data_IF_342287441134
#
_entry.id   IF_342287441134
#
_cell.length_a   1.000
_cell.length_b   1.000
_cell.length_c   1.000
_cell.angle_alpha   90.00
_cell.angle_beta   90.00
_cell.angle_gamma   90.00
#
_symmetry.space_group_name_H-M   'P 1'
#
loop_
_entity.id
_entity.type
_entity.pdbx_description
1 polymer ?
#
# COMPACT_ATOMS: atom_id res chain seq x y z
N UNK A 1 1.42 1.80 -0.40
CA UNK A 1 1.97 2.16 -1.55
C UNK A 1 1.46 3.72 -2.16
N UNK A 2 2.87 5.00 -2.30
CA UNK A 2 2.30 5.82 -3.08
C UNK A 2 2.91 5.23 -4.61
N UNK A 3 2.79 4.60 -5.03
CA UNK A 3 3.04 3.83 -6.69
C UNK A 3 1.91 3.43 -7.45
N UNK A 4 0.47 3.83 -6.75
CA UNK A 4 -0.73 3.35 -7.47
C UNK A 4 -1.91 4.31 -7.38
N UNK A 5 -1.78 5.52 -7.96
CA UNK A 5 -3.05 6.65 -8.13
C UNK A 5 -3.27 6.60 -9.69
N UNK A 6 -4.68 7.00 -10.51
CA UNK A 6 -4.61 7.56 -11.34
C UNK A 6 -4.63 9.39 -11.05
N UNK A 7 -4.01 9.94 -12.37
CA UNK A 7 -3.85 11.39 -11.92
C UNK A 7 -4.82 11.72 -13.12
N UNK A 8 -5.59 12.73 -13.17
CA UNK A 8 -6.20 13.65 -14.22
C UNK A 8 -4.98 14.25 -14.84
N UNK A 9 -4.89 14.72 -16.17
CA UNK A 9 -3.78 15.78 -17.00
C UNK A 9 -4.48 17.03 -16.46
N UNK A 10 -4.67 17.62 -15.54
CA UNK A 10 -4.73 19.05 -15.06
C UNK A 10 -3.91 20.05 -14.55
N UNK A 11 -3.86 21.38 -14.59
CA UNK A 11 -3.03 22.24 -13.56
C UNK A 11 -2.78 21.69 -12.30
N UNK A 12 -4.07 21.71 -11.44
CA UNK A 12 -4.27 21.13 -10.34
C UNK A 12 -3.19 19.85 -9.71
N UNK A 13 -3.81 18.72 -10.81
CA UNK A 13 -2.63 17.59 -11.03
C UNK A 13 -1.00 17.68 -10.88
N UNK A 14 -0.93 18.71 -11.91
CA UNK A 14 0.50 19.29 -11.94
C UNK A 14 1.35 19.67 -10.76
N UNK A 15 0.47 20.48 -10.45
CA UNK A 15 0.81 21.46 -8.95
C UNK A 15 1.16 21.03 -7.69
N UNK A 16 0.17 19.26 -7.60
CA UNK A 16 0.21 18.77 -6.69
C UNK A 16 1.35 17.25 -6.42
N UNK A 17 1.25 16.57 -8.02
CA UNK A 17 2.13 16.39 -7.81
C UNK A 17 3.76 16.97 -7.47
N UNK A 18 4.13 18.11 -8.20
CA UNK A 18 5.12 18.98 -8.17
C UNK A 18 5.05 19.32 -6.63
N UNK A 19 4.32 19.99 -5.86
CA UNK A 19 4.62 19.65 -4.34
C UNK A 19 4.66 18.70 -3.62
N UNK A 20 4.23 17.25 -3.92
CA UNK A 20 4.64 16.44 -3.30
C UNK A 20 5.92 15.94 -3.84
N UNK A 21 6.32 15.93 -4.78
CA UNK A 21 7.99 15.55 -5.20
C UNK A 21 8.90 16.60 -4.29
N UNK A 22 8.36 17.84 -4.29
CA UNK A 22 9.40 18.63 -3.18
C UNK A 22 9.09 18.42 -2.01
N UNK A 23 8.15 17.59 -1.52
CA UNK A 23 8.45 17.42 0.06
C UNK A 23 9.23 16.19 0.43
N UNK A 24 10.01 15.47 -0.44
CA UNK A 24 11.28 14.94 -0.27
C UNK A 24 12.21 15.46 0.78
N UNK A 25 12.08 17.14 0.58
CA UNK A 25 13.05 18.17 0.99
C UNK A 25 12.96 17.98 2.80
N UNK A 26 11.39 17.78 2.84
CA UNK A 26 10.73 17.81 4.88
C UNK A 26 10.63 16.87 4.95
N UNK A 27 11.45 15.49 4.53
CA UNK A 27 11.10 14.29 5.47
C UNK A 27 11.85 14.14 6.84
N UNK A 28 11.75 13.56 7.82
CA UNK A 28 12.50 13.35 8.85
C UNK A 28 13.74 11.89 8.78
N UNK A 29 14.20 12.34 9.44
CA UNK A 29 16.01 11.78 9.27
C UNK A 29 15.59 10.16 9.53
N UNK A 30 14.66 10.11 10.33
CA UNK A 30 14.66 8.42 10.93
C UNK A 30 13.67 7.90 10.14
N UNK A 31 12.73 6.59 10.71
CA UNK A 31 12.15 5.71 9.69
C UNK A 31 11.15 6.41 9.35
N UNK A 32 11.10 7.18 7.89
CA UNK A 32 10.31 7.85 7.22
C UNK A 32 9.77 7.08 6.44
N UNK A 33 9.56 6.12 5.86
CA UNK A 33 9.15 5.01 5.24
C UNK A 33 9.03 5.63 3.42
N UNK A 34 9.96 7.13 3.09
CA UNK A 34 10.06 7.52 1.40
C UNK A 34 8.98 8.13 1.49
N UNK A 35 7.91 8.32 -0.08
CA UNK A 35 7.17 8.39 -0.69
C UNK A 35 6.12 7.80 0.34
N UNK A 36 6.34 6.87 0.80
CA UNK A 36 4.75 6.18 0.99
C UNK A 36 4.65 6.59 2.58
N UNK A 37 5.13 6.95 3.43
CA UNK A 37 5.22 7.51 4.26
C UNK A 37 4.94 8.82 4.20
N UNK A 38 5.54 9.71 3.56
CA UNK A 38 5.49 11.18 3.36
C UNK A 38 4.10 11.49 2.63
N UNK A 39 3.10 10.41 1.92
CA UNK A 39 1.79 10.86 1.20
C UNK A 39 0.97 11.05 2.25
N UNK A 40 0.52 10.39 3.19
CA UNK A 40 -0.05 10.75 3.98
C UNK A 40 -0.19 11.85 4.66
N UNK A 41 1.15 12.36 5.42
CA UNK A 41 1.32 13.84 6.04
C UNK A 41 0.77 14.90 4.88
N UNK A 42 1.27 14.52 3.48
CA UNK A 42 1.61 15.94 2.51
C UNK A 42 -0.20 15.76 2.25
N UNK A 43 -1.13 14.97 2.26
CA UNK A 43 -2.48 14.60 2.21
C UNK A 43 -3.00 15.61 3.41
N UNK A 44 -2.93 15.45 4.56
CA UNK A 44 -3.07 15.59 5.72
C UNK A 44 -3.09 17.27 5.80
N UNK A 45 -2.36 17.67 5.86
CA UNK A 45 -1.42 19.37 5.39
C UNK A 45 -2.32 19.86 4.20
N UNK A 46 -2.84 18.95 3.11
CA UNK A 46 -3.50 20.35 2.14
C UNK A 46 -5.12 19.78 2.49
N UNK A 47 -5.53 18.95 2.78
CA UNK A 47 -6.91 18.52 3.26
C UNK A 47 -7.44 19.02 4.18
N UNK A 48 -6.99 19.39 5.53
CA UNK A 48 -7.23 19.78 6.83
C UNK A 48 -6.25 20.65 7.48
N UNK A 49 -5.54 21.83 6.94
CA UNK A 49 -5.40 22.67 7.02
C UNK A 49 -5.16 23.46 8.73
N UNK A 50 -4.24 23.32 9.41
CA UNK A 50 -4.22 24.12 10.92
C UNK A 50 -4.83 23.13 12.21
N UNK A 51 -5.15 21.34 11.40
CA UNK A 51 -5.67 20.45 12.35
C UNK A 51 -4.85 19.82 13.35
N UNK A 52 -5.25 20.68 14.79
CA UNK A 52 -4.37 19.90 15.60
C UNK A 52 -4.01 18.32 15.67
N UNK A 53 -4.90 17.51 15.19
CA UNK A 53 -4.90 16.03 15.17
C UNK A 53 -3.57 15.96 14.20
N UNK A 54 -3.57 16.98 13.24
CA UNK A 54 -2.93 16.28 11.87
C UNK A 54 -1.45 16.97 12.20
N UNK A 55 -1.16 18.00 13.55
CA UNK A 55 0.21 18.25 13.92
C UNK A 55 0.66 17.11 14.91
N UNK A 56 -0.17 16.78 15.90
CA UNK A 56 0.19 15.39 16.52
C UNK A 56 0.88 14.32 15.51
N UNK A 57 -0.15 13.80 14.79
CA UNK A 57 0.52 12.89 13.80
C UNK A 57 2.05 13.36 13.16
N UNK A 58 1.78 14.55 13.02
CA UNK A 58 3.40 14.71 12.42
C UNK A 58 4.43 14.65 13.08
N UNK A 59 4.32 15.13 14.78
CA UNK A 59 5.27 15.09 15.05
C UNK A 59 5.77 13.48 15.92
N UNK A 60 4.59 12.53 15.72
CA UNK A 60 5.11 11.23 15.81
C UNK A 60 5.72 10.62 14.57
N UNK A 61 5.41 11.31 13.06
CA UNK A 61 6.43 10.96 11.95
C UNK A 61 7.36 11.08 12.07
N UNK A 62 7.84 12.39 13.08
CA UNK A 62 9.16 12.90 12.69
C UNK A 62 10.10 12.63 13.96
N UNK A 63 9.38 11.73 15.14
CA UNK A 63 10.01 10.92 15.74
C UNK A 63 10.09 9.45 15.69
N UNK A 64 9.37 8.96 14.58
CA UNK A 64 9.43 8.00 14.22
C UNK A 64 10.93 6.84 13.78
N UNK A 65 11.20 5.97 14.78
CA UNK A 65 12.76 5.83 14.57
C UNK A 65 12.83 4.55 14.25
N UNK A 66 11.69 3.64 14.04
CA UNK A 66 11.92 2.26 13.35
C UNK A 66 9.88 1.99 12.56
N UNK A 67 9.93 0.48 12.06
CA UNK A 67 9.06 0.31 11.03
C UNK A 67 7.79 0.17 12.05
N UNK A 68 7.66 0.15 13.60
CA UNK A 68 6.77 -0.06 14.69
C UNK A 68 5.66 1.42 14.82
N UNK A 69 6.80 2.58 14.74
CA UNK A 69 6.64 3.30 14.78
C UNK A 69 6.43 4.42 13.87
N UNK A 70 6.25 4.31 12.31
CA UNK A 70 6.07 4.38 11.43
C UNK A 70 4.99 3.63 11.24
N UNK A 71 4.25 2.90 11.64
CA UNK A 71 2.84 2.15 11.12
C UNK A 71 2.00 2.98 12.40
N UNK A 72 2.45 3.67 13.56
CA UNK A 72 1.71 3.83 14.34
C UNK A 72 1.61 5.49 13.99
N UNK A 73 2.49 6.20 13.48
CA UNK A 73 2.26 7.51 12.44
C UNK A 73 0.78 6.95 11.37
N UNK A 74 1.05 6.01 10.37
CA UNK A 74 0.07 5.56 9.37
C UNK A 74 -0.93 5.87 10.16
N UNK A 75 -0.96 5.02 11.35
CA UNK A 75 -2.38 4.76 12.02
C UNK A 75 -3.31 5.92 12.35
N UNK A 76 -1.92 7.06 12.87
CA UNK A 76 -2.70 8.28 13.30
C UNK A 76 -3.17 8.96 12.32
N UNK A 77 -2.74 9.27 10.99
CA UNK A 77 -2.99 9.95 10.42
C UNK A 77 -4.31 9.34 9.40
N UNK A 78 -4.12 8.39 9.58
CA UNK A 78 -5.63 7.42 8.97
C UNK A 78 -6.92 7.34 9.97
N UNK A 79 -6.20 7.70 11.30
CA UNK A 79 -7.83 8.46 12.12
C UNK A 79 -8.23 9.44 11.34
N UNK A 80 -7.50 10.44 11.49
CA UNK A 80 -7.91 11.87 10.79
C UNK A 80 -8.47 11.79 9.58
N UNK A 81 -8.08 11.20 8.85
CA UNK A 81 -8.98 10.76 7.29
C UNK A 81 -10.24 10.41 7.44
N UNK A 82 -10.35 9.61 8.66
CA UNK A 82 -11.60 8.76 9.05
C UNK A 82 -12.10 7.51 7.85
N UNK A 83 -13.42 7.84 7.78
CA UNK A 83 -14.12 6.66 6.89
C UNK A 83 -14.36 7.25 5.30
N UNK A 84 -14.46 8.80 5.44
CA UNK A 84 -14.24 9.49 4.18
C UNK A 84 -13.46 9.35 2.96
N UNK A 85 -14.03 9.00 2.06
CA UNK A 85 -13.41 8.52 0.94
C UNK A 85 -12.98 9.85 -0.51
N UNK A 86 -13.74 10.92 -0.56
CA UNK A 86 -13.78 12.02 -1.62
C UNK A 86 -13.91 13.26 -0.94
N UNK A 87 -12.79 13.77 -1.11
CA UNK A 87 -12.18 15.11 -0.68
C UNK A 87 -11.97 16.35 -1.71
N UNK A 88 -13.22 15.85 -2.68
CA UNK A 88 -12.79 16.47 -4.25
C UNK A 88 -12.28 15.90 -5.19
N UNK A 89 -11.13 16.98 -5.25
CA UNK A 89 -10.13 16.67 -6.20
C UNK A 89 -9.34 15.31 -5.71
N UNK A 90 -9.40 15.12 -5.15
CA UNK A 90 -8.61 13.59 -4.08
C UNK A 90 -9.76 12.85 -3.72
N UNK A 91 -10.03 11.66 -4.53
CA UNK A 91 -10.48 10.35 -3.96
C UNK A 91 -9.23 9.68 -2.96
N UNK A 92 -9.69 8.82 -1.91
CA UNK A 92 -9.30 7.83 -1.36
C UNK A 92 -10.21 6.62 -1.09
N UNK A 93 -9.27 5.38 -1.91
CA UNK A 93 -9.80 4.19 -1.79
C UNK A 93 -9.74 3.46 -0.99
N UNK A 94 -11.20 2.56 -0.41
CA UNK A 94 -11.27 1.76 1.44
C UNK A 94 -10.13 0.53 0.67
N UNK A 95 -9.81 0.26 1.92
CA UNK A 95 -8.77 -0.43 2.10
C UNK A 95 -9.38 -2.12 1.58
N UNK A 96 -8.67 -2.65 0.78
CA UNK A 96 -8.97 -4.29 0.24
C UNK A 96 -10.02 -3.51 -1.22
N UNK A 97 -9.92 -2.62 -1.29
CA UNK A 97 -11.11 -2.12 -2.81
C UNK A 97 -10.38 -1.29 -3.78
N UNK A 98 -9.38 -1.08 -3.24
CA UNK A 98 -8.09 -0.70 -4.53
C UNK A 98 -7.67 -1.50 -5.42
N UNK A 99 -7.41 -1.35 -6.56
CA UNK A 99 -7.01 -2.00 -8.19
C UNK A 99 -5.81 -2.91 -8.35
N UNK A 100 -4.43 -2.42 -7.12
CA UNK A 100 -3.46 -2.99 -6.93
C UNK A 100 -3.24 -3.55 -5.39
N UNK A 101 -2.58 -4.27 -5.31
CA UNK A 101 -2.57 -4.98 -4.27
C UNK A 101 -0.87 -5.89 -4.36
N UNK A 102 -0.61 -6.11 -2.94
CA UNK A 102 0.50 -7.44 -3.00
C UNK A 102 0.16 -8.88 -2.97
N UNK A 103 0.77 -8.97 -3.53
CA UNK A 103 0.75 -10.72 -4.15
C UNK A 103 0.44 -11.44 -3.15
N UNK A 104 1.73 -11.40 -1.98
CA UNK A 104 1.29 -12.14 -0.68
C UNK A 104 -0.20 -12.48 0.16
N UNK A 105 -0.95 -11.32 0.53
CA UNK A 105 -1.92 -11.27 0.68
C UNK A 105 -3.07 -12.60 0.10
N UNK A 106 -2.83 -13.09 -0.86
CA UNK A 106 -4.03 -14.07 -1.29
C UNK A 106 -2.73 -15.12 -1.90
N UNK A 107 -1.55 -15.68 -1.83
CA UNK A 107 -0.27 -16.31 -2.09
C UNK A 107 -0.71 -16.00 -3.49
N UNK A 108 -0.74 -14.72 -4.08
CA UNK A 108 -0.62 -14.82 -5.74
C UNK A 108 -1.91 -15.49 -6.42
N UNK A 109 -3.08 -15.74 -5.58
CA UNK A 109 -3.90 -16.02 -6.39
C UNK A 109 -4.71 -14.54 -6.61
N UNK A 110 -5.61 -14.49 -8.01
CA UNK A 110 -6.07 -13.26 -8.87
C UNK A 110 -7.67 -13.59 -9.28
N UNK A 111 -7.91 -12.70 -10.09
CA UNK A 111 -8.68 -12.26 -10.62
C UNK A 111 -9.11 -11.67 -11.86
N UNK A 112 -8.77 -11.02 -13.11
CA UNK A 112 -9.08 -10.54 -14.12
C UNK A 112 -10.28 -9.65 -13.98
N UNK A 113 -11.06 -9.40 -13.30
CA UNK A 113 -12.21 -8.84 -13.15
C UNK A 113 -12.08 -7.68 -12.14
N UNK A 114 -10.95 -8.07 -10.94
CA UNK A 114 -11.17 -7.44 -9.85
C UNK A 114 -10.11 -6.96 -9.23
N UNK A 115 -8.54 -7.31 -9.87
CA UNK A 115 -7.24 -7.19 -9.82
C UNK A 115 -6.88 -6.91 -11.42
N UNK A 116 -6.08 -5.01 -11.19
CA UNK A 116 -5.56 -4.71 -11.89
C UNK A 116 -3.80 -5.05 -12.46
N UNK A 117 -3.19 -4.81 -10.73
CA UNK A 117 -1.95 -5.49 -10.74
C UNK A 117 -1.77 -5.93 -9.90
N UNK A 118 -1.12 -7.12 -9.53
CA UNK A 118 -0.03 -7.50 -8.25
C UNK A 118 1.26 -6.82 -8.20
N UNK A 119 1.47 -6.61 -6.73
CA UNK A 119 2.68 -5.74 -6.81
C UNK A 119 3.27 -6.30 -5.58
N UNK A 120 5.17 -5.93 -5.30
CA UNK A 120 5.75 -6.55 -4.66
C UNK A 120 6.71 -7.64 -4.67
N UNK A 121 6.76 -7.90 -6.09
CA UNK A 121 8.03 -8.88 -6.76
C UNK A 121 8.95 -8.15 -6.40
N UNK A 122 10.07 -9.23 -5.56
CA UNK A 122 11.59 -8.64 -5.96
C UNK A 122 12.02 -10.17 -5.94
N UNK A 123 13.13 -10.03 -7.00
CA UNK A 123 13.98 -11.57 -7.30
C UNK A 123 14.29 -11.95 -6.26
N UNK A 124 14.64 -11.61 -4.94
CA UNK A 124 15.29 -12.28 -3.67
C UNK A 124 14.24 -12.91 -2.68
N UNK A 125 13.03 -12.75 -3.47
CA UNK A 125 11.72 -12.83 -2.41
C UNK A 125 11.13 -14.23 -3.34
N UNK A 126 11.49 -14.89 -4.44
CA UNK A 126 11.04 -15.45 -5.27
C UNK A 126 10.98 -17.17 -4.76
N UNK A 127 10.05 -17.49 -4.55
CA UNK A 127 9.56 -18.96 -3.66
C UNK A 127 9.39 -19.93 -5.10
N UNK A 128 10.02 -21.36 -5.08
CA UNK A 128 9.26 -22.31 -5.62
C UNK A 128 8.12 -22.53 -5.68
N UNK A 129 7.34 -22.65 -7.15
CA UNK A 129 5.84 -22.49 -6.93
C UNK A 129 5.45 -24.22 -6.31
N UNK A 130 4.20 -24.24 -5.20
CA UNK A 130 4.38 -25.81 -4.62
C UNK A 130 3.65 -26.19 -6.42
N UNK A 131 3.49 -27.27 -5.92
CA UNK A 131 3.09 -28.78 -6.80
C UNK A 131 1.13 -28.82 -6.65
N UNK A 132 0.94 -28.38 -5.46
CA UNK A 132 -0.63 -28.28 -4.96
C UNK A 132 -1.38 -27.07 -5.33
N UNK A 133 -2.84 -27.50 -5.36
CA UNK A 133 -3.51 -26.15 -5.64
C UNK A 133 -3.24 -25.15 -4.47
N UNK A 134 -3.15 -23.83 -4.60
CA UNK A 134 -2.72 -23.00 -3.68
C UNK A 134 -4.13 -22.52 -2.84
N UNK A 135 -3.56 -22.13 -1.66
CA UNK A 135 -5.24 -21.52 -0.89
C UNK A 135 -5.32 -20.12 -0.89
N UNK A 136 -6.08 -18.97 -0.56
CA UNK A 136 -6.44 -17.85 -0.22
C UNK A 136 -6.12 -17.41 0.95
N UNK A 137 -4.66 -17.75 1.83
CA UNK A 137 -4.59 -17.09 2.66
C UNK A 137 -2.92 -16.23 2.24
N UNK A 138 -2.82 -15.52 3.42
CA UNK A 138 -1.50 -14.50 3.36
C UNK A 138 0.07 -15.58 3.64
N UNK A 139 0.82 -15.05 2.65
CA UNK A 139 2.05 -15.65 2.94
C UNK A 139 2.90 -14.26 3.53
N UNK A 140 4.21 -14.68 3.90
CA UNK A 140 4.88 -13.98 4.72
C UNK A 140 5.22 -12.89 3.68
N UNK A 141 5.01 -11.96 3.98
CA UNK A 141 5.07 -10.28 2.95
C UNK A 141 6.41 -10.48 2.24
N UNK A 142 7.61 -11.01 2.44
CA UNK A 142 8.89 -11.62 1.53
C UNK A 142 9.24 -12.16 0.78
N UNK A 143 7.98 -13.51 0.30
CA UNK A 143 7.43 -14.34 -0.48
C UNK A 143 6.48 -14.12 -1.47
N UNK A 144 6.92 -14.57 -2.71
CA UNK A 144 5.84 -14.82 -3.53
C UNK A 144 6.07 -15.94 -5.15
N UNK A 145 5.19 -16.58 -5.69
CA UNK A 145 5.48 -17.43 -6.88
C UNK A 145 5.39 -16.34 -7.79
N UNK A 146 6.25 -17.69 -8.75
CA UNK A 146 6.05 -17.02 -10.21
C UNK A 146 4.64 -17.09 -11.10
N UNK A 147 4.11 -15.87 -11.44
CA UNK A 147 2.93 -15.82 -11.55
C UNK A 147 2.42 -16.23 -12.96
N UNK A 148 3.75 -16.34 -14.27
CA UNK A 148 3.66 -16.58 -15.09
C UNK A 148 3.40 -18.09 -15.92
N UNK A 149 3.31 -18.49 -16.73
CA UNK A 149 2.80 -19.65 -17.07
C UNK A 149 4.20 -20.40 -17.18
N UNK A 150 5.43 -19.66 -17.91
CA UNK A 150 6.24 -20.05 -18.48
C UNK A 150 7.80 -18.96 -17.19
N UNK A 151 8.84 -19.66 -17.10
CA UNK A 151 10.09 -18.56 -16.79
C UNK A 151 9.96 -17.25 -16.97
N UNK A 152 10.15 -16.61 -16.06
CA UNK A 152 10.41 -14.67 -16.22
C UNK A 152 12.03 -14.47 -17.00
N UNK A 153 11.52 -13.86 -18.10
CA UNK A 153 12.90 -13.79 -18.93
C UNK A 153 12.97 -12.11 -19.21
N UNK A 154 13.42 -11.76 -18.54
CA UNK A 154 12.80 -10.31 -18.70
C UNK A 154 13.42 -9.21 -20.14
N UNK A 155 14.31 -9.33 -20.34
CA UNK A 155 14.62 -9.42 -21.50
C UNK A 155 13.27 -9.47 -22.85
N UNK A 156 12.28 -10.04 -22.80
CA UNK A 156 10.97 -10.06 -23.53
C UNK A 156 9.45 -9.14 -23.20
N UNK A 157 10.11 -8.27 -21.74
CA UNK A 157 9.55 -7.36 -21.89
C UNK A 157 9.88 -5.98 -22.41
N UNK A 158 9.26 -5.94 -23.57
CA UNK A 158 9.35 -5.08 -24.72
C UNK A 158 8.38 -4.34 -25.39
N UNK A 159 7.53 -3.40 -25.97
CA UNK A 159 6.26 -2.91 -26.74
C UNK A 159 6.05 -4.24 -27.66
N UNK A 160 4.84 -4.33 -28.29
CA UNK A 160 4.25 -5.53 -28.50
C UNK A 160 4.79 -7.27 -28.75
N UNK A 161 5.89 -7.09 -27.63
CA UNK A 161 5.68 -8.37 -26.92
C UNK A 161 4.65 -9.21 -26.41
N UNK A 162 3.95 -9.99 -26.56
CA UNK A 162 2.34 -10.45 -26.40
C UNK A 162 2.70 -12.09 -25.58
N UNK A 163 4.23 -12.72 -25.98
CA UNK A 163 4.27 -14.15 -25.08
C UNK A 163 4.10 -14.57 -23.51
N UNK A 164 3.89 -13.35 -23.25
CA UNK A 164 3.68 -13.17 -21.99
C UNK A 164 2.37 -13.70 -20.65
N UNK A 165 2.53 -14.93 -20.43
CA UNK A 165 0.77 -15.10 -20.12
C UNK A 165 1.00 -15.36 -18.16
N UNK A 166 0.00 -15.15 -18.13
CA UNK A 166 -0.50 -15.77 -16.49
C UNK A 166 -0.68 -16.97 -16.61
N UNK A 167 -0.26 -17.78 -15.04
CA UNK A 167 -0.53 -19.09 -15.51
C UNK A 167 -2.37 -18.96 -14.48
N UNK A 168 -3.09 -19.89 -15.51
CA UNK A 168 -4.43 -20.18 -15.17
C UNK A 168 -4.46 -20.61 -13.75
N UNK A 169 -3.32 -21.22 -13.30
CA UNK A 169 -3.63 -22.01 -11.86
C UNK A 169 -3.54 -20.72 -11.11
N UNK A 170 -3.51 -20.04 -10.77
CA UNK A 170 -3.24 -18.23 -9.70
C UNK A 170 -4.82 -18.00 -10.13
N UNK A 171 -6.00 -18.48 -10.96
CA UNK A 171 -7.39 -17.50 -11.18
C UNK A 171 -7.73 -17.91 -10.08
N UNK A 172 -8.56 -17.77 -9.29
CA UNK A 172 -9.52 -17.47 -8.20
C UNK A 172 -11.22 -16.66 -8.84
N UNK A 173 -11.86 -17.29 -7.74
CA UNK A 173 -13.19 -16.61 -8.14
C UNK A 173 -12.80 -15.70 -7.11
N UNK A 174 -13.71 -14.53 -7.84
CA UNK A 174 -13.85 -13.09 -7.49
C UNK A 174 -14.66 -12.81 -6.19
N UNK A 175 -15.48 -13.78 -5.75
CA UNK A 175 -16.25 -13.40 -4.43
C UNK A 175 -15.04 -13.97 -3.03
N UNK A 176 -14.86 -14.90 -3.55
CA UNK A 176 -13.76 -15.97 -2.35
C UNK A 176 -12.51 -14.93 -2.13
N UNK A 177 -12.26 -14.34 -3.41
CA UNK A 177 -10.64 -13.17 -3.04
C UNK A 177 -11.49 -11.92 -2.22
N UNK A 178 -12.36 -11.44 -2.67
CA UNK A 178 -13.06 -10.38 -1.72
C UNK A 178 -13.07 -10.58 -0.57
N UNK A 179 -13.79 -11.44 -0.20
CA UNK A 179 -14.05 -12.59 1.22
C UNK A 179 -12.80 -12.54 2.25
N UNK A 180 -11.47 -13.39 1.67
CA UNK A 180 -10.29 -13.32 2.29
C UNK A 180 -10.04 -12.11 2.53
N UNK A 181 -9.89 -11.42 1.21
CA UNK A 181 -9.22 -9.77 1.77
C UNK A 181 -10.01 -8.85 2.66
N UNK A 182 -11.37 -9.00 2.75
CA UNK A 182 -11.81 -8.27 3.46
C UNK A 182 -11.68 -9.07 5.03
N UNK A 183 -11.63 -9.88 4.98
CA UNK A 183 -10.94 -10.82 6.32
C UNK A 183 -9.56 -9.85 7.26
N UNK A 184 -8.19 -10.30 5.93
CA UNK A 184 -7.36 -9.78 6.37
C UNK A 184 -7.56 -8.46 6.53
N UNK A 185 -8.44 -7.56 5.84
CA UNK A 185 -8.52 -6.15 6.54
C UNK A 185 -8.90 -6.00 7.63
N UNK A 186 -10.11 -6.55 8.12
CA UNK A 186 -10.47 -7.18 9.25
C UNK A 186 -9.17 -7.38 10.89
N UNK A 187 -8.63 -7.73 10.00
CA UNK A 187 -7.22 -8.42 11.13
C UNK A 187 -6.06 -7.38 11.31
N UNK A 188 -6.13 -6.46 10.30
CA UNK A 188 -5.26 -5.65 10.54
C UNK A 188 -5.87 -4.20 11.21
N UNK A 189 -7.18 -4.07 11.10
CA UNK A 189 -7.46 -3.16 11.50
C UNK A 189 -7.47 -3.37 12.99
N UNK A 190 -7.95 -4.53 14.08
CA UNK A 190 -7.73 -4.77 15.25
C UNK A 190 -5.85 -5.10 15.37
N UNK A 191 -5.18 -5.27 14.52
CA UNK A 191 -4.16 -4.75 14.89
C UNK A 191 -3.63 -3.08 14.93
N UNK A 192 -4.03 -2.37 14.49
CA UNK A 192 -3.87 -1.06 13.83
C UNK A 192 -4.25 -0.53 15.89
N UNK A 193 -5.10 -1.29 16.23
CA UNK A 193 -5.89 -0.71 17.45
C UNK A 193 -4.22 -0.82 18.68
N UNK A 194 -3.53 -1.77 18.47
CA UNK A 194 -2.70 -2.22 19.25
C UNK A 194 -1.42 -1.27 19.00
N UNK A 195 -1.34 -0.83 18.21
CA UNK A 195 0.36 0.11 17.18
C UNK A 195 -0.17 1.78 17.68
N UNK A 196 -1.75 2.22 17.80
CA UNK A 196 -2.06 2.92 17.93
C UNK A 196 -1.83 3.49 19.24
N UNK A 197 -1.34 2.16 20.41
CA UNK A 197 -1.72 2.22 21.84
C UNK A 197 0.34 2.79 22.12
N UNK A 198 0.55 2.78 20.66
CA UNK A 198 2.74 3.10 20.81
C UNK A 198 2.66 4.89 21.42
N UNK A 199 1.48 5.53 20.67
CA UNK A 199 1.86 7.04 20.31
C UNK A 199 1.85 8.01 21.78
N UNK A 200 1.98 7.97 22.94
CA UNK A 200 1.85 8.19 23.70
C UNK A 200 3.99 8.05 24.19
N UNK A 201 4.29 7.08 23.92
CA UNK A 201 5.71 6.67 24.38
C UNK A 201 6.73 6.93 22.66
N UNK A 202 5.93 7.35 21.84
CA UNK A 202 6.29 8.14 20.59
C UNK A 202 6.80 9.29 20.89
N UNK A 203 5.54 10.44 21.43
CA UNK A 203 5.77 11.36 21.83
C UNK A 203 6.61 12.42 23.02
N UNK A 204 6.66 10.87 23.92
CA UNK A 204 7.93 10.92 24.85
C UNK A 204 9.46 11.15 24.66
N UNK A 205 9.66 10.47 23.20
CA UNK A 205 10.85 10.69 22.46
C UNK A 205 11.61 11.65 22.67
N UNK A 206 12.85 12.08 23.30
CA UNK A 206 13.43 13.15 22.96
C UNK A 206 14.85 13.44 21.92
#
# INVERSE_FOLDING_TARGET
MAGSYIVKNSLYSIDFLTEFANFEQKLPKGAHGSDNGAIHIFLADKLFPGNLEVDTCREIYYKSGNSDDLAAYTGCIRGVFGTRTDFGNIRIMKKGTGWSRDDWLTSGLWNPSRDFMLHGWKTKQLKDSPNETLKLIPMSYDQWYNPLAGPIVVGRCFIGNITWSYSPRLLADQRQLDDALLDYARKVDKEKAKILGRLPIILEKT
#
